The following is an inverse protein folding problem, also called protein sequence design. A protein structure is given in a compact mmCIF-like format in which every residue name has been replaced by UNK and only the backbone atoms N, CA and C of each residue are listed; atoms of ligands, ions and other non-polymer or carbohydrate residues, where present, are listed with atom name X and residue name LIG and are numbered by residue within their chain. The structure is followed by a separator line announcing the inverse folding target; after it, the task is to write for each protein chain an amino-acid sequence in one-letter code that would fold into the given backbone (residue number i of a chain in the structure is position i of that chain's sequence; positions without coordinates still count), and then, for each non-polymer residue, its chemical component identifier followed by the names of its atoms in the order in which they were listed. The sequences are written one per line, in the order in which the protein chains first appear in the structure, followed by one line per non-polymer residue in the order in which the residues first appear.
data_IF_476639866841
#
_entry.id   IF_476639866841
#
_cell.length_a   1.000
_cell.length_b   1.000
_cell.length_c   1.000
_cell.angle_alpha   90.00
_cell.angle_beta   90.00
_cell.angle_gamma   90.00
#
_symmetry.space_group_name_H-M   'P 1'
#
loop_
_entity.id
_entity.type
_entity.pdbx_description
1 polymer ?
#
# COMPACT_ATOMS: atom_id res chain seq x y z
N UNK A 1 -5.91 19.87 5.24
CA UNK A 1 -4.64 18.99 4.91
C UNK A 1 -4.76 17.85 3.92
N UNK A 2 -4.77 19.08 2.48
CA UNK A 2 -4.93 18.05 0.98
C UNK A 2 -3.73 18.07 0.44
N UNK A 3 -2.54 18.41 0.69
CA UNK A 3 -1.25 18.55 0.07
C UNK A 3 -0.02 17.17 -0.16
N UNK A 4 -0.60 16.74 0.75
CA UNK A 4 0.42 15.01 0.23
C UNK A 4 -0.22 14.33 -0.53
N UNK A 5 -1.17 14.03 -0.97
CA UNK A 5 -1.79 12.73 -2.10
C UNK A 5 -1.59 13.72 -3.59
N UNK A 6 -1.06 15.10 -3.33
CA UNK A 6 -1.12 15.33 -4.98
C UNK A 6 0.50 15.31 -5.53
N UNK A 7 2.28 15.52 -4.34
CA UNK A 7 2.63 15.24 -4.89
C UNK A 7 3.66 14.01 -5.59
N UNK A 8 3.23 13.15 -4.86
CA UNK A 8 3.65 11.73 -4.97
C UNK A 8 3.31 11.09 -6.19
N UNK A 9 1.94 11.42 -6.72
CA UNK A 9 1.61 10.72 -8.15
C UNK A 9 2.30 11.51 -9.06
N UNK A 10 3.00 12.54 -9.46
CA UNK A 10 3.59 12.67 -10.94
C UNK A 10 4.88 12.09 -10.66
N UNK A 11 5.47 11.56 -9.90
CA UNK A 11 6.60 10.93 -9.68
C UNK A 11 6.84 9.13 -10.70
N UNK A 12 5.15 8.69 -11.13
CA UNK A 12 5.77 7.68 -11.54
C UNK A 12 4.52 7.36 -12.34
N UNK A 13 4.25 7.66 -12.75
CA UNK A 13 3.24 7.95 -14.40
C UNK A 13 1.60 7.22 -14.21
N UNK A 14 1.44 6.88 -12.53
CA UNK A 14 -0.40 6.75 -12.34
C UNK A 14 -0.70 7.44 -12.68
N UNK A 15 -2.58 7.38 -12.82
CA UNK A 15 -3.26 8.36 -13.07
C UNK A 15 -4.30 8.26 -11.63
N UNK A 16 -4.80 9.65 -11.50
CA UNK A 16 -5.38 9.67 -10.03
C UNK A 16 -6.41 8.68 -9.85
N UNK A 17 -7.08 8.33 -11.03
CA UNK A 17 -8.46 7.56 -11.16
C UNK A 17 -7.98 6.04 -10.60
N UNK A 18 -6.79 5.66 -11.27
CA UNK A 18 -6.11 4.25 -10.91
C UNK A 18 -6.10 4.28 -9.35
N UNK A 19 -5.45 5.52 -8.54
CA UNK A 19 -4.74 5.09 -7.39
C UNK A 19 -6.05 5.09 -6.53
N UNK A 20 -7.15 6.04 -6.83
CA UNK A 20 -8.36 6.30 -6.53
C UNK A 20 -9.22 4.99 -6.44
N UNK A 21 -9.44 4.09 -7.92
CA UNK A 21 -10.00 3.19 -7.92
C UNK A 21 -9.22 1.80 -6.97
N UNK A 22 -8.19 1.77 -6.89
CA UNK A 22 -7.43 1.18 -5.96
C UNK A 22 -7.36 1.52 -4.89
N UNK A 23 -8.03 2.25 -4.37
CA UNK A 23 -8.40 2.90 -2.73
C UNK A 23 -9.53 2.62 -2.74
N UNK A 24 -10.80 2.78 -3.35
CA UNK A 24 -12.44 1.88 -3.55
C UNK A 24 -12.46 0.72 -3.67
N UNK A 25 -11.77 -0.03 -4.59
CA UNK A 25 -12.30 -1.25 -5.54
C UNK A 25 -11.05 -2.05 -5.53
N UNK A 26 -10.12 -2.30 -4.51
CA UNK A 26 -8.84 -3.06 -4.52
C UNK A 26 -9.09 -4.50 -4.86
N UNK A 27 -9.96 -5.42 -5.31
CA UNK A 27 -10.05 -6.37 -5.89
C UNK A 27 -10.11 -6.13 -7.61
N UNK A 28 -10.37 -5.23 -8.22
CA UNK A 28 -10.75 -5.11 -9.25
C UNK A 28 -9.12 -5.03 -9.87
N UNK A 29 -8.20 -4.41 -9.06
CA UNK A 29 -7.10 -3.74 -9.50
C UNK A 29 -5.94 -4.84 -10.04
N UNK A 30 -5.50 -4.94 -11.33
CA UNK A 30 -4.23 -5.88 -11.69
C UNK A 30 -2.91 -5.56 -10.85
N UNK A 31 -2.45 -7.05 -10.42
CA UNK A 31 -1.06 -7.41 -9.64
C UNK A 31 -0.11 -6.33 -10.42
N UNK A 32 0.00 -5.98 -11.61
CA UNK A 32 0.94 -4.72 -12.06
C UNK A 32 0.74 -3.44 -11.51
N UNK A 33 -0.44 -3.14 -10.94
CA UNK A 33 -0.65 -1.88 -10.46
C UNK A 33 -0.38 -1.55 -9.68
N UNK A 34 -0.74 -2.24 -8.74
CA UNK A 34 -0.58 -2.80 -7.25
C UNK A 34 1.08 -2.89 -6.89
N UNK A 35 1.96 -3.34 -7.77
CA UNK A 35 3.55 -3.43 -7.99
C UNK A 35 3.93 -2.07 -7.98
N UNK A 36 3.37 -1.02 -8.75
CA UNK A 36 3.47 0.25 -9.86
C UNK A 36 3.41 0.96 -8.19
N UNK A 37 2.33 1.11 -7.54
CA UNK A 37 1.98 1.58 -6.38
C UNK A 37 2.78 1.46 -5.42
N UNK A 38 3.45 0.11 -5.30
CA UNK A 38 4.40 -0.01 -3.64
C UNK A 38 5.76 0.50 -4.54
N UNK A 39 5.94 0.11 -5.82
CA UNK A 39 7.57 0.72 -6.20
C UNK A 39 7.49 2.56 -5.84
N UNK A 40 6.67 3.10 -6.44
CA UNK A 40 6.18 4.65 -6.57
C UNK A 40 6.37 5.18 -4.90
N UNK A 41 5.76 4.19 -3.57
CA UNK A 41 6.18 4.66 -2.46
C UNK A 41 7.29 4.00 -1.84
N UNK A 42 8.28 3.58 -2.60
CA UNK A 42 9.68 2.91 -2.08
C UNK A 42 9.56 1.92 -1.04
N UNK A 43 8.31 0.86 -1.37
CA UNK A 43 7.81 -0.06 -0.55
C UNK A 43 8.29 -1.24 -1.07
N UNK A 44 8.50 -2.86 -0.15
CA UNK A 44 8.46 -3.82 -0.68
C UNK A 44 7.59 -4.75 0.00
N UNK A 45 7.40 -5.88 -0.58
CA UNK A 45 6.28 -6.94 0.11
C UNK A 45 7.36 -8.48 0.22
N UNK A 46 6.72 -9.08 1.11
CA UNK A 46 7.47 -10.69 1.72
C UNK A 46 6.38 -11.15 1.10
N UNK A 47 6.27 -13.01 1.13
CA UNK A 47 5.38 -13.25 1.21
C UNK A 47 5.88 -14.63 2.88
N UNK A 48 4.49 -14.49 3.15
CA UNK A 48 4.97 -15.45 4.49
C UNK A 48 3.83 -16.46 4.46
N UNK A 49 4.51 -17.85 4.90
CA UNK A 49 3.99 -19.23 5.07
C UNK A 49 2.46 -18.77 6.22
N UNK A 50 1.46 -19.14 5.74
CA UNK A 50 -0.17 -18.73 6.37
C UNK A 50 -0.16 -19.10 7.91
N UNK A 51 1.10 -20.35 7.81
CA UNK A 51 1.22 -20.62 9.92
C UNK A 51 1.95 -19.45 10.24
N UNK A 52 3.08 -18.65 9.84
CA UNK A 52 3.88 -17.77 10.67
C UNK A 52 2.61 -16.04 10.05
N UNK A 53 1.94 -16.25 9.01
CA UNK A 53 1.57 -14.80 9.37
C UNK A 53 0.30 -14.78 10.30
N UNK A 54 0.34 -14.68 11.56
CA UNK A 54 -0.48 -14.70 12.53
C UNK A 54 0.76 -13.62 13.71
N UNK A 55 0.73 -12.63 13.88
CA UNK A 55 1.90 -11.90 14.44
C UNK A 55 2.11 -12.62 15.99
N UNK A 56 2.05 -12.95 16.51
CA UNK A 56 2.65 -13.63 17.85
C UNK A 56 3.95 -13.55 17.66
N UNK A 57 3.89 -12.23 18.17
CA UNK A 57 5.56 -11.60 19.21
C UNK A 57 6.21 -10.81 18.19
N UNK A 58 5.69 -9.53 17.95
CA UNK A 58 6.83 -8.57 18.06
C UNK A 58 6.36 -7.81 18.88
N UNK A 59 6.08 -7.07 20.00
CA UNK A 59 5.54 -6.15 20.79
C UNK A 59 4.79 -5.25 20.54
N UNK A 60 3.52 -5.62 21.07
CA UNK A 60 2.49 -4.80 20.97
C UNK A 60 2.80 -4.02 22.12
N UNK A 61 3.90 -3.33 21.51
CA UNK A 61 4.26 -1.56 22.42
C UNK A 61 2.64 -0.88 22.25
N UNK A 62 2.43 -1.17 23.33
CA UNK A 62 1.21 0.09 24.41
C UNK A 62 0.70 1.62 23.17
N UNK A 63 0.02 1.28 22.48
CA UNK A 63 -0.60 2.32 21.58
C UNK A 63 -1.44 2.80 22.52
N UNK A 64 -1.38 3.26 23.71
CA UNK A 64 -1.96 4.55 24.11
C UNK A 64 -2.36 5.37 22.82
N UNK A 65 -3.15 5.75 23.09
CA UNK A 65 -4.09 6.78 21.72
C UNK A 65 -3.70 6.73 20.64
#
# INVERSE_FOLDING_TARGET
MAGRRASWRKKIGIKQATISNFENNPDNTTLTTFFKILQSLELSMTLCDTKNASPESTEQQDLEW
#
